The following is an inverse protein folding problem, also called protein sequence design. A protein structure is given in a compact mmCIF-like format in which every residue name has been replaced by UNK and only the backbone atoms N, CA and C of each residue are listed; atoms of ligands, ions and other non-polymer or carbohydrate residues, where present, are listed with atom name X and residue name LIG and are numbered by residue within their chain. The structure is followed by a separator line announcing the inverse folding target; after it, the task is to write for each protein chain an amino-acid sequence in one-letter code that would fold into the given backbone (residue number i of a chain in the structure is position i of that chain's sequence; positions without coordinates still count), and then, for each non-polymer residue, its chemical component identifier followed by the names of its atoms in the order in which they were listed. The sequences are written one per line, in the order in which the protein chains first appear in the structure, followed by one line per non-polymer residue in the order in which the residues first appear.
data_IF_445884327486
#
_entry.id   IF_445884327486
#
_cell.length_a   1.000
_cell.length_b   1.000
_cell.length_c   1.000
_cell.angle_alpha   90.00
_cell.angle_beta   90.00
_cell.angle_gamma   90.00
#
_symmetry.space_group_name_H-M   'P 1'
#
loop_
_entity.id
_entity.type
_entity.pdbx_description
1 polymer ?
#
# COMPACT_ATOMS: atom_id res chain seq x y z
N UNK A 1 21.77 -11.07 -35.29
CA UNK A 1 21.01 -10.45 -35.50
C UNK A 1 20.31 -10.53 -34.29
N UNK A 2 20.73 -11.54 -33.73
CA UNK A 2 20.46 -11.95 -32.16
C UNK A 2 20.44 -10.73 -31.11
N UNK A 3 22.28 -10.52 -31.49
CA UNK A 3 23.00 -9.90 -30.33
C UNK A 3 21.93 -8.07 -30.51
N UNK A 4 21.86 -7.63 -31.92
CA UNK A 4 21.58 -6.58 -32.09
C UNK A 4 20.22 -5.87 -32.09
N UNK A 5 19.20 -6.82 -31.70
CA UNK A 5 17.91 -6.73 -31.12
C UNK A 5 17.58 -6.89 -29.49
N UNK A 6 18.83 -7.27 -29.14
CA UNK A 6 19.11 -7.18 -27.26
C UNK A 6 19.29 -6.16 -27.02
N UNK A 7 20.45 -4.97 -28.00
CA UNK A 7 20.28 -3.91 -27.66
C UNK A 7 19.30 -3.04 -28.10
N UNK A 8 18.51 -3.02 -28.56
CA UNK A 8 16.79 -2.45 -28.85
C UNK A 8 16.08 -3.23 -28.14
N UNK A 9 16.15 -3.97 -27.12
CA UNK A 9 14.76 -4.49 -25.97
C UNK A 9 14.48 -3.49 -25.53
N UNK A 10 12.61 -3.25 -25.00
CA UNK A 10 12.89 -2.40 -24.06
C UNK A 10 12.92 -2.69 -22.56
N UNK A 11 13.34 -1.17 -21.97
CA UNK A 11 13.99 -1.86 -20.67
C UNK A 11 13.28 -0.68 -19.70
N UNK A 12 12.98 -0.76 -18.37
CA UNK A 12 12.83 -0.10 -17.11
C UNK A 12 13.97 0.72 -16.55
N UNK A 13 14.17 2.08 -16.80
CA UNK A 13 14.80 2.70 -16.15
C UNK A 13 14.49 2.74 -14.34
N UNK A 14 15.92 2.95 -13.59
CA UNK A 14 15.86 2.79 -12.13
C UNK A 14 14.62 3.13 -11.87
N UNK A 15 14.15 2.39 -10.91
CA UNK A 15 12.96 2.44 -9.95
C UNK A 15 13.28 3.32 -9.05
N UNK A 16 11.86 4.21 -8.86
CA UNK A 16 11.83 5.20 -7.90
C UNK A 16 10.66 5.40 -7.09
N UNK A 17 10.17 5.93 -6.15
CA UNK A 17 9.38 6.26 -5.18
C UNK A 17 8.34 6.92 -6.01
N UNK A 18 7.21 6.19 -6.41
CA UNK A 18 6.36 7.47 -7.02
C UNK A 18 5.61 8.53 -6.11
N UNK A 19 5.95 8.50 -4.98
CA UNK A 19 5.64 9.45 -3.92
C UNK A 19 6.18 9.03 -2.69
N UNK A 20 6.05 9.41 -1.38
CA UNK A 20 6.61 9.47 -0.05
C UNK A 20 5.44 8.72 0.14
N UNK A 21 4.32 9.03 -0.06
CA UNK A 21 3.15 8.71 0.80
C UNK A 21 3.14 6.88 0.61
N UNK A 22 2.95 6.34 1.98
CA UNK A 22 2.37 5.45 1.87
C UNK A 22 0.66 4.92 1.59
N UNK A 23 0.33 3.94 0.67
CA UNK A 23 -1.06 3.53 0.62
C UNK A 23 -1.75 2.88 1.43
N UNK A 24 -1.31 1.71 1.79
CA UNK A 24 -1.91 0.82 2.87
C UNK A 24 -0.87 0.12 3.47
N UNK A 25 -1.18 -0.30 4.34
CA UNK A 25 -0.05 -0.87 5.71
C UNK A 25 0.55 -1.78 4.18
N UNK A 26 2.37 -1.34 5.06
CA UNK A 26 3.37 -1.74 3.89
C UNK A 26 3.52 -1.89 2.79
N UNK A 27 2.87 -0.60 2.10
CA UNK A 27 2.61 -0.76 0.31
C UNK A 27 2.69 0.83 0.11
N UNK A 28 4.25 0.59 -0.47
CA UNK A 28 4.40 2.30 -1.60
C UNK A 28 4.05 1.93 -3.07
N UNK A 29 4.04 2.95 -4.09
CA UNK A 29 3.80 2.83 -5.40
C UNK A 29 5.32 3.14 -5.94
N UNK A 30 5.95 2.39 -6.28
CA UNK A 30 7.22 2.84 -7.20
C UNK A 30 6.73 3.22 -8.90
N UNK A 31 7.66 3.65 -9.67
CA UNK A 31 7.44 4.29 -10.90
C UNK A 31 9.03 4.11 -11.88
N UNK A 32 8.73 3.76 -12.43
CA UNK A 32 10.44 4.33 -13.56
C UNK A 32 9.78 4.44 -15.03
N UNK A 33 10.59 5.09 -15.76
CA UNK A 33 10.53 5.18 -17.26
C UNK A 33 10.57 4.25 -17.85
N UNK A 34 10.05 3.95 -19.55
CA UNK A 34 10.23 3.35 -20.20
C UNK A 34 11.50 3.90 -21.09
N UNK A 35 12.51 2.51 -21.66
CA UNK A 35 13.44 3.10 -22.25
C UNK A 35 13.18 2.06 -24.00
N UNK A 36 13.68 2.50 -25.46
CA UNK A 36 13.88 1.94 -25.86
C UNK A 36 12.50 1.49 -26.87
N UNK A 37 11.82 2.58 -26.86
CA UNK A 37 9.94 1.90 -27.52
C UNK A 37 10.78 2.28 -28.99
N UNK A 38 10.89 1.08 -29.54
CA UNK A 38 10.78 1.02 -31.30
C UNK A 38 9.13 1.77 -31.88
N UNK A 39 9.37 2.53 -32.73
CA UNK A 39 7.86 3.09 -33.27
C UNK A 39 6.58 2.13 -33.92
N UNK A 40 7.23 0.34 -34.01
CA UNK A 40 6.94 -0.63 -34.72
C UNK A 40 5.39 -1.34 -33.92
N UNK A 41 5.45 -1.30 -32.56
CA UNK A 41 4.65 -2.05 -31.52
C UNK A 41 4.15 -0.97 -30.63
N UNK A 42 3.40 -1.25 -30.64
CA UNK A 42 2.16 -0.47 -29.25
C UNK A 42 3.41 -0.10 -28.15
N UNK A 43 3.60 1.14 -27.46
CA UNK A 43 3.81 1.17 -26.01
C UNK A 43 3.08 0.67 -25.27
N UNK A 44 1.58 0.51 -25.21
CA UNK A 44 1.18 -0.30 -23.55
C UNK A 44 1.75 -2.01 -24.56
N UNK A 45 1.60 -2.46 -25.57
CA UNK A 45 2.31 -3.87 -24.95
C UNK A 45 4.13 -4.32 -24.57
N UNK A 46 4.46 -2.96 -25.35
CA UNK A 46 5.63 -2.82 -24.15
C UNK A 46 5.76 -2.51 -22.75
N UNK A 47 4.83 -1.79 -22.60
CA UNK A 47 4.88 -1.68 -20.47
C UNK A 47 4.33 -2.82 -20.19
N UNK A 48 3.27 -3.49 -20.91
CA UNK A 48 2.86 -4.62 -20.36
C UNK A 48 3.88 -6.44 -20.18
N UNK A 49 4.41 -6.09 -21.27
CA UNK A 49 5.34 -7.18 -21.03
C UNK A 49 6.59 -7.47 -20.66
N UNK A 50 7.44 -5.72 -20.17
CA UNK A 50 8.49 -5.59 -19.49
C UNK A 50 8.78 -5.57 -17.68
N UNK A 51 9.51 -6.96 -17.57
CA UNK A 51 9.84 -6.95 -16.25
C UNK A 51 10.79 -5.85 -15.85
N UNK A 52 10.33 -6.11 -14.37
CA UNK A 52 11.57 -4.89 -13.65
C UNK A 52 12.17 -5.38 -12.52
N UNK A 53 13.30 -5.36 -11.77
CA UNK A 53 13.54 -5.77 -10.43
C UNK A 53 13.22 -4.18 -9.24
N UNK A 54 12.56 -4.42 -8.10
CA UNK A 54 12.45 -3.66 -7.18
C UNK A 54 12.95 -4.40 -5.77
N UNK A 55 13.91 -3.84 -5.71
CA UNK A 55 14.45 -4.13 -4.03
C UNK A 55 14.57 -5.49 -3.81
N UNK A 56 15.57 -6.20 -4.94
CA UNK A 56 15.62 -7.34 -5.00
C UNK A 56 14.64 -8.39 -6.13
N UNK A 57 13.30 -8.15 -6.07
CA UNK A 57 12.23 -8.90 -6.66
C UNK A 57 11.96 -8.23 -7.96
N UNK A 58 11.36 -9.46 -8.34
CA UNK A 58 11.05 -9.09 -9.94
C UNK A 58 9.44 -9.17 -9.98
N UNK A 59 8.78 -8.04 -10.96
CA UNK A 59 7.87 -7.44 -11.37
C UNK A 59 7.86 -7.90 -12.58
N UNK A 60 7.14 -9.17 -12.70
CA UNK A 60 6.64 -9.09 -14.04
C UNK A 60 6.22 -7.93 -15.46
N UNK A 61 4.98 -7.38 -14.44
CA UNK A 61 4.31 -6.14 -15.65
C UNK A 61 3.77 -4.93 -14.61
N UNK A 62 3.96 -3.92 -14.55
CA UNK A 62 3.14 -2.72 -14.08
C UNK A 62 1.83 -2.85 -13.39
N UNK A 63 1.36 -2.01 -12.71
CA UNK A 63 -0.41 -2.25 -12.29
C UNK A 63 -1.22 -1.32 -13.30
N UNK A 64 -0.23 0.17 -13.52
CA UNK A 64 -0.62 0.57 -14.55
C UNK A 64 1.08 0.92 -15.56
N UNK A 65 0.50 1.37 -16.76
CA UNK A 65 1.33 2.57 -18.01
C UNK A 65 0.82 3.61 -17.85
N UNK A 66 1.14 5.27 -17.91
CA UNK A 66 0.99 6.20 -18.24
C UNK A 66 1.62 7.01 -19.43
N UNK A 67 1.28 7.31 -20.96
CA UNK A 67 2.40 8.05 -21.22
C UNK A 67 1.94 9.42 -21.37
N UNK A 68 3.17 9.93 -21.06
CA UNK A 68 3.09 11.50 -20.84
C UNK A 68 3.48 12.32 -22.11
N UNK A 69 3.62 11.99 -22.95
CA UNK A 69 3.84 12.21 -24.62
C UNK A 69 5.16 12.22 -24.62
N UNK A 70 5.63 12.87 -25.93
CA UNK A 70 6.90 12.27 -26.77
C UNK A 70 8.17 13.16 -26.00
N UNK A 71 8.06 13.86 -24.89
CA UNK A 71 9.19 14.85 -23.91
C UNK A 71 9.34 14.00 -23.24
N UNK A 72 8.25 13.54 -22.08
CA UNK A 72 8.26 13.13 -21.26
C UNK A 72 8.58 11.12 -21.22
N UNK A 73 8.03 10.79 -21.63
CA UNK A 73 7.90 9.35 -22.02
C UNK A 73 6.96 8.91 -21.11
N UNK A 74 6.85 7.47 -21.49
CA UNK A 74 5.76 6.26 -20.97
C UNK A 74 6.83 5.70 -19.12
N UNK A 75 5.78 6.01 -18.56
CA UNK A 75 5.91 5.24 -17.26
C UNK A 75 5.32 4.21 -16.52
N UNK A 76 5.85 3.35 -16.15
CA UNK A 76 5.15 2.13 -15.74
C UNK A 76 5.22 2.58 -13.54
N UNK A 77 4.15 2.01 -12.98
CA UNK A 77 3.84 2.03 -11.83
C UNK A 77 3.88 0.54 -10.95
N UNK A 78 4.15 0.21 -9.78
CA UNK A 78 4.22 -0.97 -9.25
C UNK A 78 3.93 -1.02 -7.59
N UNK A 79 2.83 -1.85 -7.43
CA UNK A 79 2.65 -1.31 -5.47
C UNK A 79 3.36 -2.35 -4.95
N UNK A 80 4.32 -1.84 -3.71
CA UNK A 80 5.64 -2.49 -3.46
C UNK A 80 4.95 -2.49 -2.08
N UNK A 81 4.44 -3.97 -1.58
CA UNK A 81 4.31 -4.05 0.28
C UNK A 81 4.89 -4.92 1.02
N UNK A 82 6.48 -4.97 0.16
CA UNK A 82 7.58 -5.44 1.17
C UNK A 82 8.59 -4.60 1.42
N UNK A 83 9.61 -4.85 2.35
CA UNK A 83 10.72 -4.22 2.25
C UNK A 83 10.29 -2.42 2.52
N UNK A 84 8.78 -2.11 3.28
CA UNK A 84 8.78 -0.88 3.41
C UNK A 84 8.38 -0.77 5.07
N UNK A 85 9.38 -0.35 5.67
CA UNK A 85 9.39 -0.56 7.30
C UNK A 85 9.02 0.85 7.70
N UNK A 86 8.87 1.94 6.88
CA UNK A 86 8.02 3.12 6.94
C UNK A 86 7.02 3.05 7.12
N UNK A 87 5.81 2.38 5.93
CA UNK A 87 4.71 2.17 6.11
C UNK A 87 3.74 0.80 6.77
N UNK A 88 4.79 0.73 7.65
CA UNK A 88 4.01 0.20 9.18
C UNK A 88 3.95 0.51 10.19
N UNK A 89 2.92 1.40 10.40
CA UNK A 89 2.66 1.79 11.66
C UNK A 89 2.32 0.82 12.28
N UNK A 90 2.54 1.03 13.82
CA UNK A 90 1.86 0.46 14.45
C UNK A 90 0.95 0.74 15.48
N UNK A 91 -0.36 -0.17 16.01
CA UNK A 91 -1.22 0.20 17.38
C UNK A 91 -0.62 0.32 18.57
N UNK A 92 -0.38 1.58 18.81
CA UNK A 92 -0.44 1.58 20.53
C UNK A 92 -1.10 0.47 21.89
N UNK A 93 -1.35 0.92 22.70
CA UNK A 93 -2.42 0.53 23.63
C UNK A 93 -3.69 0.57 23.44
N UNK A 94 -4.01 -0.42 23.51
CA UNK A 94 -5.58 -0.87 23.27
C UNK A 94 -6.56 -0.37 24.31
N UNK A 95 -7.83 0.39 24.19
CA UNK A 95 -8.44 0.49 25.88
C UNK A 95 -9.70 0.11 25.43
N UNK A 96 -9.94 -0.67 26.23
CA UNK A 96 -11.40 -1.34 25.90
C UNK A 96 -12.58 -0.36 26.61
N UNK A 97 -13.70 -0.03 25.71
CA UNK A 97 -14.57 0.75 25.68
C UNK A 97 -15.90 -0.06 26.22
N UNK A 98 -17.12 0.47 26.24
CA UNK A 98 -18.41 0.18 26.57
C UNK A 98 -19.06 -0.80 24.93
N UNK A 99 -20.23 -1.42 25.65
CA UNK A 99 -21.17 -2.04 24.93
C UNK A 99 -22.09 -1.42 24.16
N UNK A 100 -21.93 -0.07 23.72
CA UNK A 100 -22.86 0.74 23.61
C UNK A 100 -22.72 1.22 22.11
N UNK A 101 -22.31 0.56 21.35
CA UNK A 101 -22.14 0.52 19.70
C UNK A 101 -22.77 -0.46 19.29
N UNK A 102 -22.68 -1.26 19.14
CA UNK A 102 -22.74 -2.90 18.46
C UNK A 102 -23.64 -4.12 19.63
N UNK A 103 -24.67 -4.35 19.64
CA UNK A 103 -25.17 -5.50 20.57
C UNK A 103 -24.33 -6.54 20.74
N UNK A 104 -24.14 -7.49 21.72
CA UNK A 104 -23.12 -8.99 21.83
C UNK A 104 -21.34 -8.14 21.77
N UNK A 105 -21.39 -7.06 20.99
CA UNK A 105 -20.23 -6.48 21.22
C UNK A 105 -19.36 -5.76 22.15
N UNK A 106 -18.08 -5.78 22.19
CA UNK A 106 -17.41 -4.55 23.15
C UNK A 106 -16.54 -4.05 22.09
N UNK A 107 -16.29 -2.74 22.30
CA UNK A 107 -15.49 -1.47 21.47
C UNK A 107 -14.49 -2.10 22.14
N UNK A 108 -13.16 -2.10 21.21
CA UNK A 108 -11.94 -1.52 21.41
C UNK A 108 -11.23 -0.93 20.75
N UNK A 109 -10.35 0.32 21.21
CA UNK A 109 -9.87 1.67 20.42
C UNK A 109 -8.50 1.60 20.95
N UNK A 110 -7.47 2.03 19.53
CA UNK A 110 -6.12 2.60 19.68
C UNK A 110 -5.80 3.02 18.60
N UNK A 111 -5.15 4.39 18.78
CA UNK A 111 -4.29 5.13 18.41
C UNK A 111 -3.04 4.32 17.67
N UNK A 112 -3.26 4.51 16.33
CA UNK A 112 -2.05 4.64 15.79
C UNK A 112 -0.93 5.35 15.37
N UNK A 113 0.32 4.54 15.33
CA UNK A 113 1.90 5.51 16.11
C UNK A 113 2.94 5.17 14.99
N UNK A 114 3.43 5.50 14.58
CA UNK A 114 4.66 5.60 13.48
C UNK A 114 4.10 5.53 12.30
N UNK A 115 3.47 7.11 12.19
CA UNK A 115 2.49 7.62 11.03
C UNK A 115 3.41 8.41 10.12
N UNK A 116 3.63 7.97 8.95
CA UNK A 116 3.88 9.12 7.72
C UNK A 116 3.45 9.93 7.29
N UNK A 117 3.77 11.19 7.82
CA UNK A 117 2.84 12.39 7.56
C UNK A 117 2.07 12.86 6.10
N UNK A 118 2.77 12.37 4.61
CA UNK A 118 2.21 12.11 3.62
C UNK A 118 1.51 11.14 3.14
N UNK A 119 1.61 10.20 3.79
CA UNK A 119 0.40 8.75 3.57
C UNK A 119 -1.05 9.36 3.51
N UNK A 120 -1.83 8.36 2.83
CA UNK A 120 -2.89 7.81 2.44
C UNK A 120 -3.62 7.34 3.69
N UNK A 121 -3.58 8.25 5.20
CA UNK A 121 -3.76 7.85 6.12
C UNK A 121 -4.69 7.09 6.47
N UNK A 122 -5.69 7.70 6.21
CA UNK A 122 -7.57 6.75 6.33
C UNK A 122 -7.21 4.87 5.83
N UNK A 123 -6.67 4.94 4.81
CA UNK A 123 -6.16 3.33 4.03
C UNK A 123 -5.30 3.11 4.76
N UNK A 124 -4.13 3.59 5.61
CA UNK A 124 -3.00 2.81 5.79
C UNK A 124 -3.37 2.94 7.44
N UNK A 125 -4.58 3.68 8.18
CA UNK A 125 -5.41 2.67 9.51
C UNK A 125 -5.84 1.70 9.15
N UNK A 126 -6.76 1.95 8.14
CA UNK A 126 -7.56 0.89 7.93
C UNK A 126 -7.07 -0.88 7.58
N UNK A 127 -6.01 -0.73 7.04
CA UNK A 127 -5.19 -2.02 6.03
C UNK A 127 -4.16 -2.42 7.53
N UNK A 128 -4.12 -1.81 8.41
CA UNK A 128 -2.51 -1.96 9.59
C UNK A 128 -3.51 -3.22 10.81
N UNK A 129 -3.02 -3.96 10.40
CA UNK A 129 -3.20 -5.18 10.87
C UNK A 129 -3.24 -4.72 12.69
N UNK A 130 -4.37 -5.17 13.57
CA UNK A 130 -3.67 -5.53 14.94
C UNK A 130 -4.11 -6.66 15.70
N UNK A 131 -3.68 -6.67 16.74
CA UNK A 131 -3.35 -7.88 17.97
C UNK A 131 -4.45 -7.54 19.11
N UNK A 132 -5.36 -8.03 19.65
CA UNK A 132 -5.95 -7.59 20.54
C UNK A 132 -5.19 -8.06 21.35
N UNK A 133 -5.50 -7.89 22.88
CA UNK A 133 -4.83 -8.86 24.17
C UNK A 133 -5.55 -10.23 23.85
N UNK A 134 -6.82 -10.50 23.50
CA UNK A 134 -7.30 -11.82 23.31
C UNK A 134 -6.62 -12.53 22.43
N UNK A 135 -5.11 -12.25 21.27
CA UNK A 135 -4.74 -12.86 20.82
C UNK A 135 -5.20 -12.80 19.46
N UNK A 136 -6.38 -12.30 19.26
CA UNK A 136 -7.34 -12.41 17.68
C UNK A 136 -6.68 -11.04 16.83
N UNK A 137 -6.08 -10.90 15.71
CA UNK A 137 -5.57 -10.97 15.20
C UNK A 137 -7.03 -9.78 13.73
N UNK A 138 -7.15 -8.70 13.57
CA UNK A 138 -8.23 -7.97 12.78
C UNK A 138 -7.45 -6.90 12.11
N UNK A 139 -7.94 -6.34 11.28
CA UNK A 139 -8.17 -4.95 10.63
C UNK A 139 -8.86 -4.16 11.18
N UNK A 140 -8.99 -2.98 10.85
CA UNK A 140 -9.96 -1.90 11.89
C UNK A 140 -11.05 -2.08 11.41
N UNK A 141 -12.44 -2.10 12.27
CA UNK A 141 -13.45 -1.92 11.32
C UNK A 141 -14.20 -0.31 10.94
N UNK A 142 -13.37 0.93 11.86
CA UNK A 142 -13.72 2.16 11.83
C UNK A 142 -12.03 2.74 11.93
N UNK A 143 -11.82 3.62 11.01
CA UNK A 143 -10.86 3.95 11.45
C UNK A 143 -11.10 5.68 11.85
N UNK A 144 -10.79 6.44 12.26
CA UNK A 144 -11.29 7.93 12.47
C UNK A 144 -10.03 8.87 12.69
N UNK A 145 -9.96 10.31 12.33
CA UNK A 145 -8.94 10.92 12.18
C UNK A 145 -9.09 12.14 13.77
N UNK A 146 -8.39 11.95 14.56
CA UNK A 146 -8.39 12.52 15.56
C UNK A 146 -7.71 13.72 16.05
N UNK A 147 -7.51 14.81 16.85
CA UNK A 147 -5.97 15.65 17.06
C UNK A 147 -5.34 15.01 17.71
N UNK A 148 -5.62 13.96 18.24
CA UNK A 148 -4.41 12.64 18.80
C UNK A 148 -3.94 11.95 17.63
N UNK A 149 -3.75 11.83 16.78
CA UNK A 149 -3.79 11.26 15.44
C UNK A 149 -4.73 10.43 15.32
N UNK A 150 -4.64 8.89 14.38
CA UNK A 150 -5.87 8.46 14.02
C UNK A 150 -6.17 7.39 14.49
N UNK A 151 -6.88 6.79 14.90
CA UNK A 151 -8.31 5.99 15.64
C UNK A 151 -8.58 4.43 15.21
N UNK A 152 -7.78 3.55 15.30
CA UNK A 152 -8.40 2.48 14.87
C UNK A 152 -9.71 1.70 15.91
N UNK A 153 -10.94 1.44 15.65
CA UNK A 153 -11.87 1.23 16.45
C UNK A 153 -12.08 -0.19 16.17
N UNK A 154 -12.79 -1.17 16.69
CA UNK A 154 -12.54 -2.83 16.39
C UNK A 154 -14.06 -3.01 17.76
N UNK A 155 -14.69 -4.05 17.16
CA UNK A 155 -15.61 -4.33 17.88
C UNK A 155 -16.19 -5.69 17.89
N UNK A 156 -15.67 -6.68 19.11
CA UNK A 156 -15.50 -7.67 19.08
C UNK A 156 -16.78 -8.19 20.24
N UNK A 157 -16.80 -9.60 19.93
CA UNK A 157 -17.97 -10.31 19.98
C UNK A 157 -17.56 -10.02 21.92
N UNK A 158 -18.50 -10.25 22.49
CA UNK A 158 -18.14 -10.51 24.08
C UNK A 158 -19.54 -11.06 24.59
N UNK A 159 -19.59 -11.39 25.31
CA UNK A 159 -20.89 -12.33 26.12
C UNK A 159 -21.27 -10.92 26.87
N UNK A 160 -20.81 -10.38 27.41
CA UNK A 160 -21.08 -9.66 28.71
C UNK A 160 -21.72 -8.34 27.91
N UNK A 161 -21.85 -8.48 27.07
CA UNK A 161 -22.38 -7.25 26.30
C UNK A 161 -23.82 -7.80 25.31
N UNK A 162 -24.16 -9.02 26.17
CA UNK A 162 -25.08 -9.90 25.27
C UNK A 162 -26.50 -9.23 25.87
N UNK A 163 -26.37 -8.66 27.13
CA UNK A 163 -27.50 -7.83 27.92
C UNK A 163 -27.95 -6.64 27.88
N UNK A 164 -26.94 -5.78 26.96
CA UNK A 164 -26.79 -4.32 26.80
C UNK A 164 -27.48 -3.94 25.56
#
# INVERSE_FOLDING_TARGET
MENERNKHKPFWGPPRRASDRCLTYGTREYTAKLYNILTTETWADKCANTSIEIKGRTHARPIRCQDYGSDRGIYGYWLVNYDEPECKPIWDQFWKKGCDHLPGHRRWESILSNTYSNSDMPEVCRSTPGTLPSGEHFTTSTCIGSWRGWIGQWDVPDSSCAWE
#
